data_IF_163569334796
#
_entry.id   IF_163569334796
#
_cell.length_a   1.000
_cell.length_b   1.000
_cell.length_c   1.000
_cell.angle_alpha   90.00
_cell.angle_beta   90.00
_cell.angle_gamma   90.00
#
_symmetry.space_group_name_H-M   'P 1'
#
loop_
_entity.id
_entity.type
_entity.pdbx_description
1 polymer ?
#
# COMPACT_ATOMS: atom_id res chain seq x y z
N UNK A 1 0.10 -11.44 -11.34
CA UNK A 1 1.28 -10.40 -10.24
C UNK A 1 0.24 -10.18 -9.52
N UNK A 2 0.73 -10.58 -7.56
CA UNK A 2 0.03 -10.11 -7.05
C UNK A 2 0.21 -8.18 -6.23
N UNK A 3 -0.92 -7.87 -5.98
CA UNK A 3 -0.78 -6.60 -5.44
C UNK A 3 -1.02 -6.86 -3.82
N UNK A 4 -0.35 -5.38 -3.34
CA UNK A 4 -0.11 -5.91 -1.90
C UNK A 4 -0.96 -4.47 -1.68
N UNK A 5 -1.44 -4.28 -0.50
CA UNK A 5 -1.74 -2.96 0.45
C UNK A 5 -1.70 -3.33 1.85
N UNK A 6 -1.54 -1.89 2.23
CA UNK A 6 -1.58 -1.14 3.64
C UNK A 6 -2.14 -0.21 4.00
N UNK A 7 -2.43 0.16 5.18
CA UNK A 7 -3.16 1.16 5.67
C UNK A 7 -2.92 1.77 6.60
N UNK A 8 -3.47 2.55 7.64
CA UNK A 8 -3.08 3.60 8.77
C UNK A 8 -1.79 3.16 9.38
N UNK A 9 -2.21 1.95 10.44
CA UNK A 9 -1.09 1.12 11.14
C UNK A 9 0.24 1.11 11.16
N UNK A 10 0.41 1.18 9.63
CA UNK A 10 1.63 1.23 8.73
C UNK A 10 2.76 2.49 9.12
N UNK A 11 2.12 3.79 8.83
CA UNK A 11 2.47 4.78 9.43
C UNK A 11 3.48 5.26 8.22
N UNK A 12 3.76 6.42 7.81
CA UNK A 12 4.12 7.00 6.64
C UNK A 12 5.64 6.58 5.98
N UNK A 13 6.57 6.87 6.98
CA UNK A 13 8.04 6.13 6.91
C UNK A 13 8.10 4.38 6.34
N UNK A 14 7.77 3.96 7.48
CA UNK A 14 7.27 2.58 6.54
C UNK A 14 6.61 2.32 5.46
N UNK A 15 5.71 3.28 5.22
CA UNK A 15 4.84 2.99 3.76
C UNK A 15 6.03 3.75 2.70
N UNK A 16 6.84 4.76 3.11
CA UNK A 16 7.60 5.06 2.03
C UNK A 16 9.05 4.32 1.95
N UNK A 17 9.39 3.45 2.14
CA UNK A 17 10.77 2.38 2.74
C UNK A 17 10.01 1.15 2.05
N UNK A 18 8.97 0.79 1.74
CA UNK A 18 8.17 -0.27 1.17
C UNK A 18 7.66 0.54 -0.04
N UNK A 19 7.53 1.43 -0.28
CA UNK A 19 6.82 1.76 -1.62
C UNK A 19 7.95 1.63 -2.69
N UNK A 20 9.49 2.48 -2.11
CA UNK A 20 10.55 2.33 -2.73
C UNK A 20 11.14 0.91 -2.95
N UNK A 21 10.77 -0.19 -2.04
CA UNK A 21 11.25 -1.62 -2.88
C UNK A 21 10.22 -2.50 -3.75
N UNK A 22 9.19 -2.19 -3.15
CA UNK A 22 7.94 -3.12 -4.33
C UNK A 22 7.37 -2.17 -5.04
N UNK A 23 7.80 -0.97 -5.49
CA UNK A 23 7.35 -0.40 -6.29
C UNK A 23 5.70 -0.23 -6.89
N UNK A 24 5.25 -0.44 -7.70
CA UNK A 24 4.02 -0.39 -8.50
C UNK A 24 2.75 -1.41 -7.67
N UNK A 25 3.89 -2.70 -6.52
CA UNK A 25 3.66 -3.87 -6.75
C UNK A 25 2.46 -3.67 -4.87
N UNK A 26 3.25 -2.35 -4.55
CA UNK A 26 2.18 -1.76 -3.35
C UNK A 26 1.47 -0.59 -3.06
N UNK A 27 0.04 -0.05 -2.68
CA UNK A 27 -0.38 0.58 -2.39
C UNK A 27 -0.94 1.15 -1.14
N UNK A 28 -1.33 2.35 -0.64
CA UNK A 28 -2.19 2.60 0.24
C UNK A 28 -3.48 2.92 0.18
N UNK A 29 -4.63 2.02 0.88
CA UNK A 29 -5.68 1.90 1.55
C UNK A 29 -6.21 2.79 2.10
N UNK A 30 -6.83 3.91 1.63
CA UNK A 30 -7.71 4.85 2.25
C UNK A 30 -8.83 4.29 2.48
N UNK A 31 -9.90 5.26 3.49
CA UNK A 31 -11.02 5.10 3.92
C UNK A 31 -11.75 5.61 2.73
N UNK A 32 -12.75 4.30 2.22
CA UNK A 32 -13.64 4.66 1.02
C UNK A 32 -12.78 3.86 0.00
N UNK A 33 -12.06 3.52 -0.02
CA UNK A 33 -11.10 2.42 -1.54
C UNK A 33 -12.00 1.26 -1.61
N UNK A 34 -12.16 1.38 -2.49
CA UNK A 34 -12.78 -0.13 -3.25
C UNK A 34 -11.87 -0.97 -4.16
N UNK A 35 -11.71 -2.24 -3.34
CA UNK A 35 -10.50 -2.92 -4.47
C UNK A 35 -11.47 -3.82 -5.30
N UNK A 36 -11.44 -4.15 -6.56
CA UNK A 36 -12.00 -5.01 -7.43
C UNK A 36 -11.63 -5.98 -7.94
N UNK A 37 -12.07 -7.19 -7.80
CA UNK A 37 -11.05 -8.60 -8.33
C UNK A 37 -11.38 -8.28 -9.88
#
# INVERSE_FOLDING_TARGET
KARFYTCHCTGEENYRYLKTNMEDHIAYLAGGDVITC
#
